data_IF_585408038868
#
_entry.id   IF_585408038868
#
_cell.length_a   1.000
_cell.length_b   1.000
_cell.length_c   1.000
_cell.angle_alpha   90.00
_cell.angle_beta   90.00
_cell.angle_gamma   90.00
#
_symmetry.space_group_name_H-M   'P 1'
#
loop_
_entity.id
_entity.type
_entity.pdbx_description
1 polymer ?
#
# COMPACT_ATOMS: atom_id res chain seq x y z
N UNK A 1 -25.29 21.55 11.36
CA UNK A 1 -25.41 22.40 12.78
C UNK A 1 -25.55 24.17 11.76
N UNK A 2 -26.73 24.76 12.59
CA UNK A 2 -26.90 26.55 12.43
C UNK A 2 -25.98 27.10 12.29
N UNK A 3 -25.67 28.29 11.84
CA UNK A 3 -25.00 29.24 11.79
C UNK A 3 -23.19 29.49 12.33
N UNK A 4 -22.83 28.45 11.82
CA UNK A 4 -21.50 28.49 12.08
C UNK A 4 -20.63 27.57 13.83
N UNK A 5 -22.30 27.12 14.65
CA UNK A 5 -22.28 26.40 15.61
C UNK A 5 -21.29 25.30 15.57
N UNK A 6 -20.57 25.23 16.68
CA UNK A 6 -20.13 23.67 16.61
C UNK A 6 -20.18 22.73 18.04
N UNK A 7 -20.13 21.69 18.25
CA UNK A 7 -20.54 21.15 19.37
C UNK A 7 -19.35 20.13 19.45
N UNK A 8 -19.44 19.34 21.59
CA UNK A 8 -17.75 18.41 21.15
C UNK A 8 -18.65 17.09 21.21
N UNK A 9 -18.02 16.83 20.51
CA UNK A 9 -18.39 15.19 20.48
C UNK A 9 -17.38 14.24 21.39
N UNK A 10 -17.89 13.06 22.04
CA UNK A 10 -17.04 12.31 23.01
C UNK A 10 -17.10 10.96 22.77
N UNK A 11 -16.61 10.05 23.16
CA UNK A 11 -16.79 8.43 23.49
C UNK A 11 -16.81 7.51 22.05
N UNK A 12 -17.36 6.46 21.87
CA UNK A 12 -17.12 5.31 20.55
C UNK A 12 -18.35 5.03 20.05
N UNK A 13 -18.27 4.68 18.90
CA UNK A 13 -19.37 4.10 18.44
C UNK A 13 -18.54 3.01 17.31
N UNK A 14 -19.45 2.14 17.13
CA UNK A 14 -18.63 0.94 16.57
C UNK A 14 -19.28 0.94 14.72
N UNK A 15 -18.54 0.50 14.02
CA UNK A 15 -19.12 -0.10 12.72
C UNK A 15 -18.93 -1.25 12.57
N UNK A 16 -20.22 -2.23 11.62
CA UNK A 16 -20.59 -3.32 11.76
C UNK A 16 -19.31 -4.17 11.08
N UNK A 17 -18.23 -3.42 10.65
CA UNK A 17 -16.61 -4.19 10.29
C UNK A 17 -15.56 -3.23 10.35
N UNK A 18 -14.64 -3.69 10.47
CA UNK A 18 -13.52 -3.44 10.41
C UNK A 18 -12.28 -3.24 9.53
N UNK A 19 -13.03 -3.69 8.18
CA UNK A 19 -12.46 -3.34 6.49
C UNK A 19 -13.05 -2.56 6.42
N UNK A 20 -12.04 -1.71 5.25
CA UNK A 20 -12.36 -0.75 4.49
C UNK A 20 -13.45 -0.55 3.87
N UNK A 21 -14.14 0.62 3.49
CA UNK A 21 -15.21 1.15 3.24
C UNK A 21 -16.27 2.10 3.97
N UNK A 22 -17.28 2.43 2.91
CA UNK A 22 -18.42 3.25 3.84
C UNK A 22 -19.43 2.81 4.73
N UNK A 23 -19.41 3.40 6.15
CA UNK A 23 -20.71 2.58 6.45
C UNK A 23 -21.59 3.75 7.20
N UNK A 24 -22.59 3.92 7.43
CA UNK A 24 -23.99 4.10 7.97
C UNK A 24 -23.38 3.51 10.02
N UNK A 25 -23.30 4.81 10.77
CA UNK A 25 -23.56 3.65 12.52
C UNK A 25 -24.92 3.90 12.70
N UNK A 26 -25.31 2.86 13.00
CA UNK A 26 -27.09 3.01 13.62
C UNK A 26 -27.07 3.11 15.20
N UNK A 27 -25.93 2.54 15.98
CA UNK A 27 -25.78 2.53 17.19
C UNK A 27 -24.85 3.82 18.11
N UNK A 28 -25.44 4.57 18.25
CA UNK A 28 -24.18 6.07 18.66
C UNK A 28 -24.38 5.42 20.57
N UNK A 29 -24.89 4.66 21.04
CA UNK A 29 -25.24 4.14 22.66
C UNK A 29 -24.27 4.99 23.19
N UNK A 30 -22.69 4.54 22.69
CA UNK A 30 -21.40 5.18 23.59
C UNK A 30 -20.92 6.58 23.03
N UNK A 31 -21.72 7.23 22.43
CA UNK A 31 -21.77 8.81 22.28
C UNK A 31 -22.15 9.37 22.82
N UNK A 32 -21.53 10.40 23.14
CA UNK A 32 -22.46 11.81 23.54
C UNK A 32 -21.88 13.30 22.64
N UNK A 33 -22.93 14.11 23.04
CA UNK A 33 -22.22 15.07 22.46
C UNK A 33 -22.81 16.68 23.69
N UNK A 34 -21.72 17.44 23.66
CA UNK A 34 -21.99 18.36 24.40
C UNK A 34 -21.68 19.70 23.99
N UNK A 35 -21.87 21.03 25.11
CA UNK A 35 -22.07 22.34 24.99
C UNK A 35 -20.61 22.51 24.13
N UNK A 36 -20.54 23.23 22.31
CA UNK A 36 -18.88 24.20 21.98
C UNK A 36 -19.57 25.49 22.05
N UNK A 37 -19.64 25.88 20.77
CA UNK A 37 -19.96 27.20 20.43
C UNK A 37 -21.76 27.20 20.47
N UNK A 38 -21.74 26.20 20.50
CA UNK A 38 -23.89 25.54 20.29
C UNK A 38 -24.03 25.01 21.56
N UNK A 39 -25.26 25.17 22.01
CA UNK A 39 -26.10 24.70 23.03
C UNK A 39 -26.81 23.14 22.87
N UNK A 40 -25.76 22.64 23.50
CA UNK A 40 -26.65 20.97 23.01
C UNK A 40 -28.08 20.59 23.10
N UNK A 41 -28.82 21.26 24.08
CA UNK A 41 -30.23 21.57 23.65
C UNK A 41 -30.68 21.01 23.05
N UNK A 42 -30.49 22.21 21.88
CA UNK A 42 -30.77 22.97 20.43
C UNK A 42 -30.32 21.04 19.62
N UNK A 43 -29.77 20.45 20.00
CA UNK A 43 -29.59 19.40 18.92
C UNK A 43 -30.11 17.99 19.23
N UNK A 44 -30.01 16.75 18.64
CA UNK A 44 -30.09 15.35 19.03
C UNK A 44 -29.11 14.40 18.19
N UNK A 45 -28.94 13.44 18.39
CA UNK A 45 -28.03 12.05 17.27
C UNK A 45 -29.00 11.85 16.94
N UNK A 46 -30.27 12.15 17.46
CA UNK A 46 -31.27 10.88 17.05
C UNK A 46 -31.91 10.81 15.63
N UNK A 47 -32.14 10.34 14.64
CA UNK A 47 -32.86 10.38 13.65
C UNK A 47 -31.96 11.25 12.50
N UNK A 48 -30.58 10.85 12.83
CA UNK A 48 -29.55 11.92 11.97
C UNK A 48 -28.94 10.49 11.73
N UNK A 49 -28.12 11.05 9.83
CA UNK A 49 -27.53 10.19 9.14
C UNK A 49 -25.91 9.87 9.95
N UNK A 50 -25.38 9.00 10.34
CA UNK A 50 -24.13 9.35 10.66
C UNK A 50 -23.73 8.01 9.96
N UNK A 51 -22.36 8.61 9.41
CA UNK A 51 -21.50 8.50 7.81
C UNK A 51 -20.27 8.11 8.88
N UNK A 52 -19.68 6.59 8.64
CA UNK A 52 -17.95 6.64 8.94
C UNK A 52 -17.49 5.83 7.77
N UNK A 53 -16.12 6.46 7.25
CA UNK A 53 -15.47 5.99 6.38
C UNK A 53 -13.63 5.18 6.73
N UNK A 54 -13.94 4.35 6.35
CA UNK A 54 -12.69 3.46 6.73
C UNK A 54 -12.00 3.49 5.89
N UNK A 55 -10.32 4.43 5.63
CA UNK A 55 -10.26 4.32 4.27
C UNK A 55 -9.18 3.18 4.01
N UNK A 56 -8.64 2.69 2.63
CA UNK A 56 -8.05 2.07 2.36
C UNK A 56 -6.49 2.32 2.65
N UNK A 57 -5.48 1.00 3.44
CA UNK A 57 -4.39 1.84 3.44
C UNK A 57 -3.23 1.61 2.64
N UNK A 58 -2.39 2.61 2.25
CA UNK A 58 -1.45 2.66 1.56
C UNK A 58 -0.07 1.58 1.82
N UNK A 59 0.26 0.94 0.81
CA UNK A 59 1.36 0.44 0.55
C UNK A 59 2.04 0.71 -0.23
N UNK A 60 3.17 0.54 0.00
CA UNK A 60 4.69 0.35 -1.18
C UNK A 60 5.52 -1.03 -0.92
N UNK A 61 5.39 -1.12 -2.42
CA UNK A 61 6.52 -2.80 -2.43
C UNK A 61 7.81 -1.79 -3.35
N UNK A 62 9.13 -2.67 -2.91
CA UNK A 62 10.38 -2.27 -3.22
C UNK A 62 10.83 -3.59 -3.85
N UNK A 63 11.68 -3.78 -4.41
CA UNK A 63 12.80 -5.44 -4.63
C UNK A 63 13.78 -4.63 -5.29
N UNK A 64 14.84 -5.60 -5.73
CA UNK A 64 15.94 -5.95 -6.73
C UNK A 64 16.13 -7.10 -7.45
N UNK A 65 16.70 -6.80 -9.08
CA UNK A 65 16.70 -8.07 -9.65
C UNK A 65 17.62 -7.73 -10.36
N UNK A 66 18.63 -8.51 -10.79
CA UNK A 66 19.89 -8.66 -11.93
C UNK A 66 19.53 -7.67 -12.85
N UNK A 67 20.31 -7.27 -13.68
CA UNK A 67 19.73 -6.36 -15.20
C UNK A 67 19.63 -7.65 -16.24
N UNK A 68 18.68 -7.27 -16.49
CA UNK A 68 17.90 -8.49 -17.96
C UNK A 68 17.37 -7.97 -19.25
N UNK A 69 17.77 -6.96 -19.60
CA UNK A 69 17.54 -5.95 -20.42
C UNK A 69 16.17 -5.59 -20.62
N UNK A 70 15.62 -5.57 -19.91
CA UNK A 70 13.97 -5.27 -19.79
C UNK A 70 13.97 -3.89 -18.91
N UNK A 71 12.79 -3.53 -18.71
CA UNK A 71 11.95 -2.50 -18.37
C UNK A 71 10.31 -2.92 -17.33
N UNK A 72 10.38 -3.81 -17.47
CA UNK A 72 9.49 -4.33 -16.57
C UNK A 72 9.78 -4.94 -15.15
N UNK A 73 8.94 -4.19 -14.16
CA UNK A 73 8.90 -4.87 -12.66
C UNK A 73 7.83 -5.83 -12.49
N UNK A 74 8.40 -6.93 -12.49
CA UNK A 74 7.46 -8.51 -12.11
C UNK A 74 7.17 -8.05 -10.69
N UNK A 75 5.92 -8.56 -10.52
CA UNK A 75 5.68 -9.19 -9.03
C UNK A 75 6.54 -10.11 -8.43
N UNK A 76 7.46 -10.82 -9.27
CA UNK A 76 7.91 -11.63 -8.51
C UNK A 76 9.58 -10.98 -8.10
N UNK A 77 9.84 -9.36 -8.21
CA UNK A 77 11.06 -8.87 -8.20
C UNK A 77 10.34 -7.84 -6.94
N UNK A 78 9.04 -7.86 -6.44
CA UNK A 78 9.00 -6.89 -5.52
C UNK A 78 8.35 -7.75 -4.90
N UNK A 79 8.55 -7.20 -3.18
CA UNK A 79 7.23 -7.34 -2.48
C UNK A 79 6.92 -6.41 -1.57
N UNK A 80 5.82 -6.33 -0.81
CA UNK A 80 4.80 -5.44 -0.17
C UNK A 80 5.71 -5.65 1.59
N UNK A 81 6.21 -4.59 1.74
CA UNK A 81 7.10 -4.63 2.81
C UNK A 81 6.50 -3.74 3.72
N UNK A 82 5.88 -2.84 3.24
CA UNK A 82 5.55 -1.99 4.24
C UNK A 82 3.91 -1.44 4.55
N UNK A 83 3.36 -0.90 5.56
CA UNK A 83 2.35 -0.88 6.16
C UNK A 83 1.33 -1.84 6.10
N UNK A 84 1.63 -3.00 6.40
CA UNK A 84 0.44 -4.16 6.15
C UNK A 84 0.28 -4.62 8.05
N UNK A 85 -0.56 -4.41 8.41
CA UNK A 85 -1.28 -4.54 9.72
C UNK A 85 -0.64 -6.35 10.44
N UNK A 86 -0.13 -6.06 11.51
CA UNK A 86 0.52 -6.92 12.18
C UNK A 86 1.10 -8.15 11.57
N UNK A 87 0.49 -9.11 11.41
CA UNK A 87 1.41 -10.25 11.01
C UNK A 87 0.55 -10.22 9.38
N UNK A 88 -0.40 -9.86 9.05
CA UNK A 88 -1.23 -9.77 7.68
C UNK A 88 -0.01 -10.10 6.67
N UNK A 89 -0.50 -10.94 5.35
CA UNK A 89 0.21 -10.98 4.73
C UNK A 89 -0.83 -10.70 3.14
N UNK A 90 -0.31 -10.19 2.50
CA UNK A 90 -0.83 -10.08 0.88
C UNK A 90 -0.06 -10.14 -0.34
N UNK A 91 -0.98 -11.20 -1.29
CA UNK A 91 0.02 -11.44 -2.52
C UNK A 91 0.03 -10.60 -3.52
N UNK A 92 1.00 -10.38 -4.19
CA UNK A 92 1.16 -9.35 -5.69
C UNK A 92 1.18 -10.31 -6.96
N UNK A 93 0.44 -9.60 -7.73
CA UNK A 93 0.58 -10.21 -8.87
C UNK A 93 0.94 -9.00 -10.50
N UNK A 94 1.27 -9.09 -11.24
CA UNK A 94 0.76 -8.43 -12.62
C UNK A 94 2.42 -7.77 -12.65
N UNK A 95 2.58 -6.85 -13.42
CA UNK A 95 3.93 -6.08 -13.62
C UNK A 95 3.53 -4.81 -14.14
N UNK A 96 4.32 -4.05 -13.29
CA UNK A 96 4.61 -2.57 -13.35
C UNK A 96 5.78 -2.62 -14.40
N UNK A 97 6.69 -1.20 -14.17
CA UNK A 97 7.82 -0.72 -15.54
C UNK A 97 8.37 0.21 -14.88
N UNK A 98 9.93 0.18 -14.78
CA UNK A 98 10.92 1.44 -14.92
C UNK A 98 10.93 2.52 -15.92
N UNK A 99 11.81 3.30 -15.41
CA UNK A 99 11.88 3.95 -16.95
C UNK A 99 12.83 3.95 -18.21
N UNK A 100 13.78 3.17 -17.76
CA UNK A 100 15.13 2.93 -18.53
C UNK A 100 15.36 1.07 -17.60
N UNK A 101 16.62 0.22 -18.47
CA UNK A 101 16.78 -0.96 -18.22
C UNK A 101 17.73 -0.83 -17.53
N UNK A 102 18.45 -0.21 -17.16
CA UNK A 102 20.24 0.52 -16.67
C UNK A 102 20.34 0.04 -15.05
N UNK A 103 21.40 -0.50 -15.11
CA UNK A 103 21.76 -0.63 -13.35
C UNK A 103 21.44 0.96 -13.06
N UNK A 104 20.74 0.82 -11.64
CA UNK A 104 20.76 1.81 -10.95
C UNK A 104 19.89 1.66 -9.45
N UNK A 105 20.27 1.99 -8.24
CA UNK A 105 19.26 1.61 -7.24
C UNK A 105 18.17 2.38 -7.21
N UNK A 106 17.02 2.05 -6.83
CA UNK A 106 15.66 2.92 -6.12
C UNK A 106 14.99 3.45 -7.26
N UNK A 107 15.19 2.94 -8.60
CA UNK A 107 14.37 3.38 -9.83
C UNK A 107 12.58 3.68 -9.32
N UNK A 108 12.10 4.26 -9.77
CA UNK A 108 10.84 4.50 -10.01
C UNK A 108 9.67 3.50 -10.13
N UNK A 109 9.34 2.69 -9.51
CA UNK A 109 8.17 1.75 -10.85
C UNK A 109 6.58 2.54 -10.91
N UNK A 110 6.46 2.50 -12.09
CA UNK A 110 4.93 2.86 -12.47
C UNK A 110 4.25 1.42 -12.12
N UNK A 111 3.11 1.20 -11.97
CA UNK A 111 1.99 0.71 -10.99
C UNK A 111 1.68 -0.72 -12.01
N UNK A 112 1.32 -0.12 -13.53
CA UNK A 112 1.33 -0.99 -14.80
C UNK A 112 -0.02 -1.59 -14.46
N UNK A 113 -0.26 -2.90 -14.26
CA UNK A 113 -1.00 -4.05 -13.90
C UNK A 113 -1.09 -4.82 -12.46
N UNK A 114 0.04 -4.13 -11.64
CA UNK A 114 0.34 -4.53 -10.65
C UNK A 114 -0.66 -5.01 -9.63
N UNK A 115 -1.07 -5.46 -9.25
CA UNK A 115 -2.49 -5.67 -8.21
C UNK A 115 -2.67 -6.78 -6.87
N UNK A 116 -3.33 -6.16 -5.84
CA UNK A 116 -2.99 -6.83 -4.30
C UNK A 116 -3.88 -8.21 -4.47
N UNK A 117 -3.61 -9.19 -4.16
CA UNK A 117 -4.61 -10.14 -3.78
C UNK A 117 -4.67 -10.54 -2.42
N UNK A 118 -6.10 -11.30 -1.64
CA UNK A 118 -5.54 -11.61 -0.60
C UNK A 118 -4.56 -12.87 -0.26
N UNK A 119 -4.47 -12.73 1.18
CA UNK A 119 -2.98 -13.24 1.81
C UNK A 119 -3.49 -14.18 3.07
N UNK A 120 -2.37 -14.38 3.89
CA UNK A 120 -2.65 -14.68 4.95
C UNK A 120 -3.08 -14.45 6.58
N UNK A 121 -3.41 -14.65 7.37
CA UNK A 121 -3.34 -13.96 8.40
C UNK A 121 -4.69 -12.84 8.49
N UNK A 122 -5.24 -13.02 7.67
CA UNK A 122 -6.67 -11.97 7.77
C UNK A 122 -6.71 -11.12 6.97
N UNK A 123 -5.67 -10.89 5.91
CA UNK A 123 -5.02 -10.23 4.99
C UNK A 123 -5.76 -10.22 3.68
N UNK A 124 -6.76 -9.01 3.56
CA UNK A 124 -7.43 -8.63 3.03
C UNK A 124 -7.18 -7.97 1.37
N UNK A 125 -6.83 -8.16 0.78
CA UNK A 125 -6.50 -6.78 -0.62
C UNK A 125 -7.43 -5.74 -0.48
N UNK A 126 -8.69 -5.67 -0.49
CA UNK A 126 -10.08 -5.11 -0.14
C UNK A 126 -9.38 -3.52 0.87
N UNK A 127 -9.01 -3.74 2.12
CA UNK A 127 -8.28 -3.11 2.92
C UNK A 127 -7.44 -2.16 2.38
N UNK A 128 -6.26 -2.74 1.40
CA UNK A 128 -5.46 -1.53 1.07
C UNK A 128 -5.11 -1.32 -0.32
N UNK A 129 -4.12 0.00 -0.59
CA UNK A 129 -4.27 0.01 -2.18
C UNK A 129 -2.83 0.32 -2.76
N UNK A 130 -2.55 0.11 -4.04
CA UNK A 130 -0.91 0.78 -3.92
C UNK A 130 -0.81 2.07 -4.48
N UNK A 131 -2.29 2.69 -5.25
CA UNK A 131 -2.35 3.98 -5.49
C UNK A 131 -1.66 5.05 -4.18
N UNK A 132 -1.37 6.03 -4.41
CA UNK A 132 -0.30 6.71 -3.75
C UNK A 132 0.91 6.45 -2.80
N UNK A 133 1.64 4.94 -2.69
CA UNK A 133 2.45 4.37 -2.26
C UNK A 133 3.80 4.51 -3.13
N UNK A 134 4.77 4.47 -2.76
CA UNK A 134 6.26 4.93 -2.89
C UNK A 134 6.97 3.23 -3.42
N UNK A 135 6.80 2.99 -4.74
CA UNK A 135 7.58 1.98 -5.28
C UNK A 135 8.87 1.88 -6.22
N UNK A 136 9.18 0.91 -5.68
CA UNK A 136 10.69 0.96 -5.30
C UNK A 136 11.65 -0.19 -6.50
N UNK A 137 12.27 -0.11 -7.50
CA UNK A 137 13.17 -1.38 -8.23
C UNK A 137 14.32 -0.98 -8.37
N UNK A 138 15.25 -1.73 -7.52
CA UNK A 138 16.93 -1.61 -7.96
C UNK A 138 17.33 -2.73 -8.91
N UNK A 139 18.01 -2.34 -10.36
CA UNK A 139 18.43 -3.03 -11.11
C UNK A 139 20.16 -3.15 -10.78
N UNK A 140 20.82 -4.66 -10.23
CA UNK A 140 22.00 -4.63 -9.95
C UNK A 140 22.94 -5.00 -11.59
N UNK A 141 23.90 -4.94 -11.43
CA UNK A 141 24.54 -5.78 -12.70
C UNK A 141 24.48 -7.32 -12.40
N UNK A 142 24.98 -7.39 -13.60
CA UNK A 142 24.73 -9.29 -13.95
C UNK A 142 26.02 -9.53 -14.28
N UNK A 143 26.50 -10.58 -13.38
CA UNK A 143 28.04 -11.18 -13.86
C UNK A 143 28.11 -11.43 -15.01
N UNK A 144 29.50 -11.37 -15.67
CA UNK A 144 29.72 -11.83 -16.93
C UNK A 144 30.63 -12.91 -17.10
N UNK A 145 30.45 -14.40 -16.98
CA UNK A 145 31.41 -15.15 -17.31
C UNK A 145 32.21 -15.20 -18.49
N UNK A 146 33.31 -15.32 -18.72
CA UNK A 146 34.56 -15.23 -19.84
C UNK A 146 35.18 -16.60 -19.47
N UNK A 147 34.85 -17.63 -20.52
CA UNK A 147 35.31 -18.50 -21.37
C UNK A 147 36.43 -18.16 -21.71
N UNK A 148 37.79 -18.07 -21.73
CA UNK A 148 39.01 -18.39 -22.82
C UNK A 148 40.08 -19.29 -23.14
N UNK A 149 40.14 -19.68 -24.09
CA UNK A 149 40.91 -20.79 -24.54
C UNK A 149 41.88 -20.55 -25.60
N UNK A 150 43.09 -21.20 -25.56
CA UNK A 150 44.13 -20.89 -27.00
C UNK A 150 44.63 -22.29 -27.34
N UNK A 151 45.41 -22.05 -27.86
CA UNK A 151 46.11 -23.20 -28.26
C UNK A 151 47.51 -23.19 -27.73
N UNK A 152 48.05 -24.46 -27.42
CA UNK A 152 49.17 -24.32 -26.47
C UNK A 152 50.63 -23.68 -27.18
N UNK A 153 51.02 -22.43 -26.71
CA UNK A 153 52.33 -21.75 -27.31
C UNK A 153 53.76 -21.23 -26.50
N UNK A 154 53.74 -22.58 -25.27
CA UNK A 154 54.73 -21.93 -24.81
C UNK A 154 54.41 -21.06 -23.48
N UNK A 155 53.84 -20.01 -23.87
CA UNK A 155 53.47 -19.12 -22.74
C UNK A 155 52.68 -18.76 -21.80
N UNK A 156 52.85 -18.08 -20.94
CA UNK A 156 51.64 -17.51 -19.32
C UNK A 156 50.41 -17.17 -20.12
N UNK A 157 50.52 -16.26 -21.14
CA UNK A 157 50.04 -14.77 -21.42
C UNK A 157 48.60 -15.26 -22.20
N UNK A 158 47.79 -15.08 -21.72
CA UNK A 158 46.61 -14.34 -22.63
C UNK A 158 46.57 -13.73 -23.39
#
# INVERSE_FOLDING_TARGET
MAGGESLVHSGTASTSSANAGNYTINNLSGTNISNGTGLVSNYTLTGGTHDFTIEKRVLSVSGTRLYDATTNASSSDLSTHSNLIGSQTLSLSGTGSIVDKNVQLNKVVSIGSLSLADGSNGGLASNYTLTGGTHRLSVTQRPLVATLSRQYDGTRRL
#
